data_IF_011066938236
#
_entry.id   IF_011066938236
#
_cell.length_a   1.000
_cell.length_b   1.000
_cell.length_c   1.000
_cell.angle_alpha   90.00
_cell.angle_beta   90.00
_cell.angle_gamma   90.00
#
_symmetry.space_group_name_H-M   'P 1'
#
loop_
_entity.id
_entity.type
_entity.pdbx_description
1 polymer ?
#
# COMPACT_ATOMS: atom_id res chain seq x y z
N UNK A 1 -7.53 3.12 -5.60
CA UNK A 1 -7.87 2.13 -4.83
C UNK A 1 -6.28 1.25 -5.53
N UNK A 2 -4.90 0.43 -5.16
CA UNK A 2 -4.47 -0.21 -5.60
C UNK A 2 -4.80 -1.66 -5.59
N UNK A 3 -4.93 -2.30 -4.57
CA UNK A 3 -5.26 -3.35 -4.43
C UNK A 3 -6.37 -3.64 -3.35
N UNK A 4 -7.50 -4.86 -3.00
CA UNK A 4 -8.48 -5.62 -2.89
C UNK A 4 -8.55 -5.96 -1.39
N UNK A 5 -9.20 -5.67 -0.65
CA UNK A 5 -9.05 -6.21 1.01
C UNK A 5 -8.76 -7.79 0.57
N UNK A 6 -9.24 -8.39 0.21
CA UNK A 6 -9.06 -9.58 0.16
C UNK A 6 -7.28 -10.19 -0.64
N UNK A 7 -6.94 -9.74 -1.69
CA UNK A 7 -5.80 -9.64 -1.96
C UNK A 7 -4.89 -8.71 -0.57
N UNK A 8 -5.00 -8.14 0.22
CA UNK A 8 -4.48 -8.24 1.22
C UNK A 8 -4.00 -8.90 2.20
N UNK A 9 -5.75 -9.31 3.15
CA UNK A 9 -5.26 -10.72 3.62
C UNK A 9 -5.03 -12.06 3.51
N UNK A 10 -4.62 -11.93 1.88
CA UNK A 10 -3.87 -13.07 1.44
C UNK A 10 -2.60 -12.99 1.82
N UNK A 11 -2.16 -11.95 1.99
CA UNK A 11 -0.66 -11.87 2.42
C UNK A 11 -0.47 -11.57 4.20
N UNK A 12 -1.51 -11.67 4.85
CA UNK A 12 -1.32 -11.98 6.19
C UNK A 12 -1.59 -13.02 6.18
N UNK A 13 -0.61 -14.04 7.34
CA UNK A 13 -0.93 -15.72 7.60
C UNK A 13 -2.26 -15.53 8.89
N UNK A 14 -3.20 -16.27 8.15
CA UNK A 14 -4.39 -16.28 9.18
C UNK A 14 -4.00 -16.76 10.47
N UNK A 15 -2.56 -17.18 11.14
CA UNK A 15 -2.64 -17.18 12.58
C UNK A 15 -1.77 -16.26 12.82
N UNK A 16 -1.33 -15.14 12.05
CA UNK A 16 -1.00 -13.96 12.34
C UNK A 16 -2.54 -13.04 12.56
N UNK A 17 -3.35 -13.16 11.84
CA UNK A 17 -4.69 -12.87 12.03
C UNK A 17 -5.57 -12.88 13.14
N UNK A 18 -5.72 -14.40 13.33
CA UNK A 18 -5.92 -14.94 14.84
C UNK A 18 -5.72 -14.13 15.99
N UNK A 19 -4.34 -13.70 15.96
CA UNK A 19 -3.62 -13.23 16.94
C UNK A 19 -4.23 -11.67 17.75
N UNK A 20 -3.60 -11.32 16.02
CA UNK A 20 -3.86 -9.56 16.08
C UNK A 20 -5.72 -9.58 17.03
N UNK A 21 -6.35 -10.17 16.61
CA UNK A 21 -8.25 -9.94 16.43
C UNK A 21 -7.82 -10.38 18.54
N UNK A 22 -7.33 -11.25 18.48
CA UNK A 22 -7.46 -12.48 19.75
C UNK A 22 -6.88 -10.33 21.29
N UNK A 23 -5.53 -10.44 20.46
CA UNK A 23 -5.06 -9.28 21.21
C UNK A 23 -5.76 -7.72 21.20
N UNK A 24 -6.59 -7.44 19.83
CA UNK A 24 -6.88 -6.15 20.32
C UNK A 24 -8.53 -6.54 20.79
N UNK A 25 -9.22 -7.50 20.30
CA UNK A 25 -10.61 -7.42 20.74
C UNK A 25 -10.79 -7.17 19.33
N UNK A 26 -10.56 -6.58 18.43
CA UNK A 26 -10.96 -6.12 17.18
C UNK A 26 -11.15 -7.35 16.59
N UNK A 27 -12.65 -8.06 15.49
CA UNK A 27 -12.26 -8.19 14.39
C UNK A 27 -11.91 -7.51 12.97
N UNK A 28 -11.07 -8.10 12.23
CA UNK A 28 -10.36 -7.83 11.29
C UNK A 28 -11.32 -8.21 10.16
N UNK A 29 -12.18 -7.29 9.03
CA UNK A 29 -13.27 -7.78 8.60
C UNK A 29 -12.71 -6.76 7.07
N UNK A 30 -13.18 -7.11 6.00
CA UNK A 30 -12.87 -6.15 4.76
C UNK A 30 -13.35 -5.06 4.56
N UNK A 31 -14.26 -4.71 5.09
CA UNK A 31 -14.41 -2.96 5.55
C UNK A 31 -13.70 -2.42 5.84
N UNK A 32 -12.97 -2.89 7.23
CA UNK A 32 -11.78 -2.18 7.73
C UNK A 32 -10.64 -2.11 7.14
N UNK A 33 -10.39 -3.51 6.41
CA UNK A 33 -9.10 -3.44 5.91
C UNK A 33 -9.35 -2.64 4.09
N UNK A 34 -10.65 -2.48 3.80
CA UNK A 34 -10.87 -1.43 2.48
C UNK A 34 -10.48 -0.13 3.09
N UNK A 35 -10.90 0.14 4.33
CA UNK A 35 -11.00 1.47 4.65
C UNK A 35 -8.90 2.02 4.88
N UNK A 36 -8.53 1.13 5.41
CA UNK A 36 -6.98 1.35 5.42
C UNK A 36 -6.84 1.17 4.16
N UNK A 37 -6.48 0.39 3.22
CA UNK A 37 -6.35 0.28 1.84
C UNK A 37 -6.76 1.52 0.74
N UNK A 38 -7.60 1.97 1.19
CA UNK A 38 -8.15 3.40 0.90
C UNK A 38 -7.61 4.94 1.13
N UNK A 39 -7.31 4.68 2.63
CA UNK A 39 -5.56 5.60 3.22
C UNK A 39 -4.78 5.57 2.23
N UNK A 40 -4.28 4.46 2.39
CA UNK A 40 -2.85 3.42 2.04
C UNK A 40 -3.08 3.99 0.44
N UNK A 41 -4.37 3.95 -0.32
CA UNK A 41 -4.27 4.61 -1.95
C UNK A 41 -3.70 6.25 -1.91
N UNK A 42 -4.50 7.13 -0.89
CA UNK A 42 -4.57 8.14 -1.16
C UNK A 42 -3.35 9.01 -0.53
N UNK A 43 -2.51 8.12 0.62
CA UNK A 43 -1.24 8.48 0.29
C UNK A 43 -0.35 8.31 -0.61
N UNK A 44 -0.19 7.37 -1.46
CA UNK A 44 0.57 6.80 -2.77
C UNK A 44 0.40 7.71 -3.97
N UNK A 45 -1.02 8.40 -3.51
CA UNK A 45 -1.67 9.23 -4.70
C UNK A 45 -0.70 10.67 -3.90
N UNK A 46 -0.60 11.04 -2.91
CA UNK A 46 -0.17 12.48 -2.53
C UNK A 46 1.54 12.30 -3.04
N UNK A 47 1.82 11.24 -3.26
CA UNK A 47 3.41 11.10 -3.83
C UNK A 47 3.37 11.37 -5.30
N UNK A 48 2.85 10.72 -5.89
CA UNK A 48 2.35 10.71 -7.20
C UNK A 48 2.10 11.86 -8.22
N UNK A 49 1.02 12.17 -7.59
CA UNK A 49 0.37 13.46 -8.18
C UNK A 49 1.11 14.67 -9.08
N UNK A 50 2.33 15.07 -8.23
CA UNK A 50 3.01 15.67 -8.74
C UNK A 50 4.17 15.47 -9.83
N UNK A 51 4.50 14.26 -10.57
CA UNK A 51 4.55 13.62 -11.85
C UNK A 51 4.12 13.25 -12.32
N UNK A 52 3.07 12.41 -12.30
CA UNK A 52 2.00 11.84 -12.82
C UNK A 52 0.44 12.11 -12.90
N UNK A 53 -0.12 11.66 -14.14
CA UNK A 53 -1.57 12.05 -14.16
C UNK A 53 -2.61 11.07 -13.32
N UNK A 54 -3.06 11.65 -12.68
CA UNK A 54 -4.28 10.65 -12.02
C UNK A 54 -5.75 10.90 -12.16
N UNK A 55 -6.39 9.55 -11.87
CA UNK A 55 -6.21 8.76 -12.02
C UNK A 55 -5.14 8.03 -12.63
N UNK A 56 -4.44 6.96 -12.50
CA UNK A 56 -4.05 5.88 -13.16
C UNK A 56 -4.88 5.49 -14.49
N UNK A 57 -5.45 4.71 -16.04
CA UNK A 57 -5.64 4.21 -16.67
C UNK A 57 -5.28 2.76 -16.48
N UNK A 58 -6.16 1.58 -16.66
CA UNK A 58 -5.64 0.51 -16.42
C UNK A 58 -5.10 0.07 -17.55
N UNK A 59 -4.24 -0.62 -17.59
CA UNK A 59 -3.34 -1.32 -16.33
C UNK A 59 -2.83 -0.67 -15.52
N UNK A 60 -3.21 -1.11 -14.18
CA UNK A 60 -2.27 -0.11 -13.19
C UNK A 60 -1.18 -0.55 -13.25
N UNK A 61 0.16 0.91 -12.85
CA UNK A 61 1.38 0.48 -12.56
C UNK A 61 1.78 -0.88 -11.56
N UNK A 62 2.56 -1.93 -11.66
CA UNK A 62 2.67 -3.27 -10.81
C UNK A 62 3.59 -3.15 -9.47
N UNK A 63 4.23 -1.73 -9.28
CA UNK A 63 4.37 -1.24 -8.08
C UNK A 63 3.33 -0.90 -7.42
N UNK A 64 2.13 -0.38 -7.37
CA UNK A 64 1.28 0.31 -6.87
C UNK A 64 0.72 -0.98 -5.92
N UNK A 65 0.16 -1.94 -6.29
CA UNK A 65 -0.53 -3.17 -5.88
C UNK A 65 0.45 -3.80 -4.36
N UNK A 66 2.01 -3.70 -4.22
CA UNK A 66 2.65 -4.14 -3.27
C UNK A 66 2.84 -3.18 -2.56
N UNK A 67 3.46 -2.18 -2.56
CA UNK A 67 2.77 -0.70 -2.09
C UNK A 67 1.89 -0.65 -1.00
N UNK A 68 0.81 -1.00 -1.46
CA UNK A 68 -0.61 -0.51 -1.54
C UNK A 68 -0.25 -1.52 0.17
N UNK A 69 -0.10 -2.78 -0.47
CA UNK A 69 -0.19 -4.36 0.33
C UNK A 69 0.73 -3.83 1.69
N UNK A 70 1.80 -3.34 1.38
CA UNK A 70 3.13 -3.23 2.65
C UNK A 70 2.51 -1.89 3.80
N UNK A 71 2.13 -1.47 2.84
CA UNK A 71 0.91 0.17 3.79
C UNK A 71 0.13 -0.39 4.73
N UNK A 72 -1.08 -1.06 3.89
CA UNK A 72 -1.93 -1.55 5.12
C UNK A 72 -1.72 -2.97 5.78
N UNK A 73 -0.76 -3.80 5.85
CA UNK A 73 -0.30 -5.08 6.40
C UNK A 73 0.20 -4.02 7.91
N UNK A 74 1.61 -2.87 7.59
CA UNK A 74 2.15 -2.42 8.58
C UNK A 74 0.81 -0.86 9.63
N UNK A 75 -0.46 -0.87 9.01
CA UNK A 75 -1.00 0.17 9.57
C UNK A 75 -1.92 -0.85 11.12
N UNK A 76 -2.42 -1.95 9.86
CA UNK A 76 -3.06 -3.36 10.04
C UNK A 76 -2.61 -3.71 11.53
N UNK A 77 -1.30 -4.20 11.43
CA UNK A 77 -0.74 -4.88 12.94
C UNK A 77 -0.06 -3.80 13.94
N UNK A 78 0.29 -2.24 13.14
CA UNK A 78 0.90 -1.50 13.80
C UNK A 78 2.48 -2.09 14.39
N UNK A 79 3.08 -1.28 14.88
CA UNK A 79 4.38 -1.51 15.99
C UNK A 79 4.32 -3.36 16.18
N UNK A 80 3.13 -4.09 15.95
CA UNK A 80 3.05 -5.18 17.55
C UNK A 80 2.88 -6.44 16.20
N UNK A 81 3.22 -6.29 15.31
CA UNK A 81 3.35 -6.90 14.57
C UNK A 81 4.10 -7.93 13.73
N UNK A 82 4.48 -8.89 12.68
CA UNK A 82 6.34 -9.15 12.07
C UNK A 82 6.66 -7.52 11.61
N UNK A 83 8.12 -7.66 12.09
CA UNK A 83 8.91 -6.56 12.04
C UNK A 83 9.27 -6.67 10.24
N UNK A 84 8.97 -7.44 9.59
CA UNK A 84 9.12 -7.52 7.91
C UNK A 84 7.69 -6.90 7.58
N UNK A 85 6.68 -6.75 8.24
CA UNK A 85 5.44 -5.29 7.62
C UNK A 85 6.48 -3.95 7.75
N UNK A 86 6.89 -3.71 8.72
CA UNK A 86 7.60 -2.38 9.07
C UNK A 86 8.29 -2.05 8.03
N UNK A 87 9.09 -2.94 7.98
CA UNK A 87 10.06 -2.74 7.15
C UNK A 87 10.13 -2.65 5.52
N UNK A 88 9.40 -3.59 5.11
CA UNK A 88 8.28 -3.22 3.99
C UNK A 88 7.68 -1.87 3.60
N UNK A 89 6.57 -1.14 4.66
CA UNK A 89 6.19 -0.42 4.60
C UNK A 89 7.48 0.75 4.87
N UNK A 90 8.03 1.00 5.49
CA UNK A 90 9.45 1.82 5.29
C UNK A 90 10.47 1.96 3.97
N UNK A 91 10.49 0.63 3.15
CA UNK A 91 11.09 0.54 2.32
C UNK A 91 9.66 1.05 1.21
N UNK A 92 8.92 1.22 1.30
CA UNK A 92 7.56 1.57 0.62
C UNK A 92 7.91 2.97 0.36
N UNK A 93 7.63 3.56 1.27
CA UNK A 93 7.57 5.02 1.74
C UNK A 93 8.93 5.43 1.22
N UNK A 94 10.29 4.88 1.15
CA UNK A 94 11.31 5.37 0.74
C UNK A 94 11.11 5.75 -0.88
N UNK A 95 11.17 4.21 -1.26
CA UNK A 95 10.49 3.74 -2.91
C UNK A 95 9.83 5.35 -3.23
N UNK A 96 8.86 5.45 -2.63
CA UNK A 96 7.52 6.86 -3.07
C UNK A 96 8.10 8.24 -3.11
N UNK A 97 9.60 8.05 -1.78
CA UNK A 97 9.90 9.29 -1.90
C UNK A 97 10.73 10.02 -3.17
N UNK A 98 11.70 8.24 -3.43
CA UNK A 98 12.53 8.41 -4.71
C UNK A 98 11.99 8.51 -6.07
N UNK A 99 10.35 7.81 -6.13
CA UNK A 99 9.76 8.50 -7.32
C UNK A 99 9.12 10.15 -7.11
N UNK A 100 8.59 10.56 -6.38
CA UNK A 100 8.61 11.86 -6.13
C UNK A 100 9.57 13.01 -6.47
N UNK A 101 10.64 12.56 -5.83
CA UNK A 101 11.86 13.36 -6.90
C UNK A 101 12.45 13.13 -8.23
N UNK A 102 11.64 12.21 -9.01
CA UNK A 102 12.19 11.75 -10.12
C UNK A 102 13.28 10.29 -9.83
N UNK A 103 14.16 10.64 -9.12
CA UNK A 103 14.99 9.23 -8.88
C UNK A 103 14.42 7.96 -9.31
N UNK A 104 13.70 7.58 -8.76
CA UNK A 104 13.02 6.40 -9.74
C UNK A 104 11.50 6.65 -10.24
N UNK A 105 11.47 5.36 -11.31
CA UNK A 105 10.03 5.57 -12.05
C UNK A 105 9.16 4.11 -11.55
N UNK A 106 7.95 4.34 -11.64
CA UNK A 106 6.89 3.37 -11.32
C UNK A 106 7.33 2.32 -12.63
N UNK A 107 7.49 1.08 -12.05
CA UNK A 107 7.49 -0.17 -13.25
C UNK A 107 6.22 -0.21 -13.66
N UNK A 108 6.09 -0.40 -14.91
CA UNK A 108 4.94 -1.13 -15.88
C UNK A 108 4.85 -0.19 -17.38
N UNK A 109 3.85 -0.35 -18.11
CA UNK A 109 3.79 0.42 -19.10
C UNK A 109 4.29 2.22 -19.24
N UNK A 110 4.29 2.86 -20.01
CA UNK A 110 4.60 4.61 -20.12
C UNK A 110 3.71 5.15 -19.46
N UNK A 111 3.24 5.29 -17.96
CA UNK A 111 1.95 5.98 -17.76
C UNK A 111 2.69 7.81 -18.03
N UNK A 112 1.82 8.35 -18.01
CA UNK A 112 1.76 9.98 -18.68
C UNK A 112 2.50 10.74 -17.45
N UNK A 113 3.34 11.02 -17.77
CA UNK A 113 3.88 12.39 -16.66
C UNK A 113 3.70 13.63 -17.27
N UNK A 114 3.68 14.59 -16.25
CA UNK A 114 3.48 16.13 -16.31
C UNK A 114 4.66 16.67 -17.03
N UNK A 115 3.91 17.27 -17.98
CA UNK A 115 5.43 18.04 -18.79
C UNK A 115 5.92 18.93 -17.81
N UNK A 116 7.04 18.83 -16.88
CA UNK A 116 7.37 19.96 -15.98
C UNK A 116 7.49 21.39 -17.00
#
# INVERSE_FOLDING_TARGET
MYATASQILERAAPAELAELEKRTGVAVDLAYVETLAREAAAEIDAHLVELYELPFADPLPTTLKPATIDLVLERLFGGEGPSSYRLKAEGTRTFLRQVKTGALKLVGRTYRRKAR
#
